data_IF_006369672019
#
_entry.id   IF_006369672019
#
_cell.length_a   1.000
_cell.length_b   1.000
_cell.length_c   1.000
_cell.angle_alpha   90.00
_cell.angle_beta   90.00
_cell.angle_gamma   90.00
#
_symmetry.space_group_name_H-M   'P 1'
#
loop_
_entity.id
_entity.type
_entity.pdbx_description
1 polymer ?
#
# COMPACT_ATOMS: atom_id res chain seq x y z
N UNK A 1 16.99 -8.24 2.94
CA UNK A 1 16.55 -7.59 4.56
C UNK A 1 15.34 -7.75 5.28
N UNK A 2 15.95 -7.49 6.89
CA UNK A 2 15.03 -7.93 7.94
C UNK A 2 13.92 -7.24 7.84
N UNK A 3 12.31 -7.63 7.15
CA UNK A 3 11.12 -6.80 7.64
C UNK A 3 11.45 -7.39 9.19
N UNK A 4 10.02 -6.29 9.76
CA UNK A 4 9.42 -6.25 11.04
C UNK A 4 8.21 -5.77 11.67
N UNK A 5 7.84 -5.81 12.27
CA UNK A 5 6.53 -5.79 12.71
C UNK A 5 6.34 -4.43 13.39
N UNK A 6 5.73 -3.52 12.41
CA UNK A 6 5.17 -2.20 12.86
C UNK A 6 4.58 -1.82 13.51
N UNK A 7 3.17 -1.95 13.24
CA UNK A 7 1.92 -1.68 13.89
C UNK A 7 0.59 -2.59 13.38
N UNK A 8 -0.42 -2.37 14.31
CA UNK A 8 -1.50 -2.86 14.15
C UNK A 8 -2.66 -2.16 14.01
N UNK A 9 -3.73 -2.42 14.03
CA UNK A 9 -4.70 -1.67 13.64
C UNK A 9 -5.57 -0.95 14.88
N UNK A 10 -5.28 -1.77 15.97
CA UNK A 10 -5.31 -1.18 17.44
C UNK A 10 -4.51 0.25 17.76
N UNK A 11 -3.69 0.32 16.71
CA UNK A 11 -2.24 1.11 17.54
C UNK A 11 -2.37 2.22 16.13
N UNK A 12 -2.52 1.86 14.98
CA UNK A 12 -2.25 2.60 13.79
C UNK A 12 -3.52 3.98 13.69
N UNK A 13 -3.07 4.78 13.18
CA UNK A 13 -4.15 6.10 12.35
C UNK A 13 -5.21 4.93 11.10
N UNK A 14 -6.29 4.98 12.22
CA UNK A 14 -7.32 3.84 11.32
C UNK A 14 -7.34 4.28 10.13
N UNK A 15 -7.18 5.55 9.22
CA UNK A 15 -7.38 6.11 8.14
C UNK A 15 -5.97 5.12 6.95
N UNK A 16 -5.35 5.33 7.48
CA UNK A 16 -3.81 5.08 7.11
C UNK A 16 -3.80 3.34 6.43
N UNK A 17 -4.97 2.67 7.32
CA UNK A 17 -4.73 0.55 6.81
C UNK A 17 -6.36 0.88 6.34
N UNK A 18 -6.99 1.40 5.98
CA UNK A 18 -8.35 1.57 5.35
C UNK A 18 -7.51 1.95 3.80
N UNK A 19 -6.78 2.89 3.60
CA UNK A 19 -6.05 2.97 2.65
C UNK A 19 -5.78 2.18 2.16
N UNK A 20 -4.88 0.83 2.31
CA UNK A 20 -3.93 -0.10 2.42
C UNK A 20 -5.01 -1.05 2.07
N UNK A 21 -5.91 -1.66 2.95
CA UNK A 21 -7.11 -2.57 2.64
C UNK A 21 -7.93 -2.43 1.37
N UNK A 22 -8.19 -1.26 0.86
CA UNK A 22 -9.45 -0.79 -0.28
C UNK A 22 -8.42 -0.70 -1.48
N UNK A 23 -7.14 -0.19 -1.12
CA UNK A 23 -5.96 0.15 -2.53
C UNK A 23 -6.34 -0.93 -3.64
N UNK A 24 -5.99 -0.38 -4.74
CA UNK A 24 -6.14 -1.06 -5.88
C UNK A 24 -4.13 -2.00 -6.30
N UNK A 25 -3.56 -1.66 -5.43
CA UNK A 25 -2.45 -2.04 -5.44
C UNK A 25 -2.00 -3.29 -4.38
N UNK A 26 -3.40 -3.48 -3.17
CA UNK A 26 -3.27 -4.80 -2.98
C UNK A 26 -3.71 -5.93 -3.54
N UNK A 27 -2.47 -7.23 -3.20
CA UNK A 27 -2.64 -8.20 -4.01
C UNK A 27 -2.29 -9.39 -2.83
N UNK A 28 -3.72 -9.91 -2.71
CA UNK A 28 -4.00 -11.08 -1.85
C UNK A 28 -2.90 -12.08 -2.31
N UNK A 29 -2.23 -13.08 -0.89
CA UNK A 29 -1.45 -13.99 -1.21
C UNK A 29 -1.45 -15.01 -0.64
N UNK A 30 -1.94 -16.03 -1.05
CA UNK A 30 -2.13 -17.56 -0.24
C UNK A 30 -1.30 -17.61 0.97
N UNK A 31 -1.81 -17.86 2.30
CA UNK A 31 -0.89 -18.34 3.01
C UNK A 31 -0.28 -19.40 3.53
N UNK A 32 -0.36 -20.40 2.59
CA UNK A 32 0.86 -20.82 2.34
C UNK A 32 2.64 -20.85 1.80
N UNK A 33 1.82 -19.57 0.53
CA UNK A 33 2.90 -19.01 -0.02
C UNK A 33 3.59 -18.08 0.98
N UNK A 34 2.80 -17.66 1.86
CA UNK A 34 3.58 -16.48 2.88
C UNK A 34 4.26 -17.43 3.63
N UNK A 35 3.74 -18.40 4.07
CA UNK A 35 4.77 -19.24 5.40
C UNK A 35 5.53 -19.55 5.28
N UNK A 36 5.53 -20.07 4.01
CA UNK A 36 6.61 -21.39 3.06
C UNK A 36 7.97 -20.70 2.83
N UNK A 37 7.52 -19.32 1.81
CA UNK A 37 8.15 -18.72 0.98
C UNK A 37 8.44 -17.20 1.28
N UNK A 38 7.78 -16.48 1.60
CA UNK A 38 7.62 -15.26 1.70
C UNK A 38 8.15 -15.08 3.33
N UNK A 39 7.74 -15.29 4.74
CA UNK A 39 8.27 -14.75 6.01
C UNK A 39 9.38 -15.57 6.24
N UNK A 40 9.88 -17.08 5.82
CA UNK A 40 11.51 -17.24 5.80
C UNK A 40 11.98 -16.48 5.19
N UNK A 41 12.16 -15.93 3.53
CA UNK A 41 12.70 -14.76 2.80
C UNK A 41 13.31 -13.34 3.59
N UNK A 42 12.07 -13.04 4.63
CA UNK A 42 12.32 -12.01 5.30
C UNK A 42 12.50 -12.23 6.46
N UNK A 43 12.84 -13.11 7.11
CA UNK A 43 13.04 -13.81 8.46
C UNK A 43 12.07 -13.39 9.55
N UNK A 44 11.13 -13.39 9.53
CA UNK A 44 9.90 -12.92 10.35
C UNK A 44 9.17 -14.12 10.69
N UNK A 45 9.56 -15.29 10.14
CA UNK A 45 8.56 -16.54 9.98
C UNK A 45 8.23 -16.98 11.79
N UNK A 46 9.34 -16.94 12.50
CA UNK A 46 9.22 -17.09 14.11
C UNK A 46 8.51 -15.91 14.73
N UNK A 47 8.66 -14.81 14.33
CA UNK A 47 7.87 -13.60 15.10
C UNK A 47 6.46 -13.93 14.77
N UNK A 48 6.27 -14.14 13.42
CA UNK A 48 4.75 -14.66 13.50
C UNK A 48 4.34 -15.59 14.03
N UNK A 49 4.44 -16.70 14.23
CA UNK A 49 4.20 -17.62 14.98
C UNK A 49 3.78 -17.27 16.60
N UNK A 50 4.95 -16.45 16.90
CA UNK A 50 4.53 -15.99 18.29
C UNK A 50 3.89 -14.55 18.48
N UNK A 51 3.62 -13.80 17.75
CA UNK A 51 2.49 -12.92 17.30
C UNK A 51 1.33 -13.66 17.59
N UNK A 52 0.86 -14.22 16.76
CA UNK A 52 -0.45 -15.10 16.56
C UNK A 52 -0.37 -16.57 17.85
N UNK A 53 0.48 -16.55 18.41
CA UNK A 53 0.50 -17.38 19.72
C UNK A 53 0.38 -19.18 18.91
N UNK A 54 1.24 -19.22 17.81
CA UNK A 54 1.07 -20.53 16.58
C UNK A 54 2.13 -21.20 17.19
N UNK A 55 1.90 -22.93 17.25
CA UNK A 55 3.15 -23.75 17.10
C UNK A 55 3.67 -24.40 16.44
N UNK A 56 2.54 -24.20 15.47
CA UNK A 56 3.39 -24.64 13.78
C UNK A 56 2.99 -23.86 12.46
N UNK A 57 3.55 -23.79 11.54
CA UNK A 57 3.37 -23.12 10.56
C UNK A 57 2.12 -23.60 9.67
N UNK A 58 1.61 -24.99 10.02
CA UNK A 58 0.47 -24.88 9.47
C UNK A 58 -0.29 -24.69 10.25
N UNK A 59 -0.35 -24.48 11.17
CA UNK A 59 -1.39 -23.91 12.13
C UNK A 59 -1.80 -22.37 11.18
N UNK A 60 -1.00 -21.60 10.62
CA UNK A 60 -1.45 -20.07 10.28
C UNK A 60 -1.79 -20.30 8.97
N UNK A 61 -1.43 -21.85 8.44
CA UNK A 61 -1.40 -21.91 6.60
C UNK A 61 -3.52 -22.45 6.73
N UNK A 62 -3.52 -23.10 7.86
CA UNK A 62 -4.97 -23.48 7.38
C UNK A 62 -5.89 -23.02 8.24
N UNK A 63 -5.78 -21.72 8.91
CA UNK A 63 -6.62 -20.51 10.06
C UNK A 63 -7.67 -20.18 8.79
N UNK A 64 -8.56 -20.25 8.41
CA UNK A 64 -9.32 -19.66 7.67
C UNK A 64 -10.00 -18.19 8.31
N UNK A 65 -9.36 -17.87 9.32
CA UNK A 65 -9.38 -16.28 9.91
C UNK A 65 -8.72 -15.83 9.51
N UNK A 66 -6.93 -16.20 8.85
CA UNK A 66 -6.19 -15.35 8.29
C UNK A 66 -5.95 -15.16 6.76
N UNK A 67 -5.84 -14.12 6.46
CA UNK A 67 -5.18 -13.32 5.00
C UNK A 67 -3.87 -12.91 5.16
N UNK A 68 -3.72 -13.13 4.29
CA UNK A 68 -2.34 -12.06 4.23
C UNK A 68 -2.33 -11.45 2.39
N UNK A 69 -1.78 -10.44 2.45
CA UNK A 69 -2.08 -9.70 1.69
C UNK A 69 -0.53 -8.44 0.76
N UNK A 70 0.18 -8.30 0.53
CA UNK A 70 1.36 -6.95 -0.37
C UNK A 70 -0.27 -6.22 -0.73
N UNK A 71 0.74 -5.00 0.21
CA UNK A 71 0.31 -3.59 -0.30
C UNK A 71 0.85 -2.27 0.07
N UNK A 72 0.43 -1.21 0.36
CA UNK A 72 1.15 0.14 1.13
C UNK A 72 0.58 0.68 1.93
N UNK A 73 1.62 0.45 3.09
CA UNK A 73 1.07 1.30 4.17
C UNK A 73 2.09 3.18 4.38
N UNK A 74 1.12 3.66 4.48
CA UNK A 74 1.50 5.33 4.21
C UNK A 74 2.10 5.33 2.85
N UNK A 75 1.99 4.61 1.53
CA UNK A 75 2.71 5.18 0.68
C UNK A 75 4.14 3.85 0.50
N UNK A 76 4.43 3.37 1.72
CA UNK A 76 5.25 2.26 1.53
C UNK A 76 5.24 0.74 1.02
N UNK A 77 5.79 0.10 0.14
CA UNK A 77 5.45 -1.19 0.88
C UNK A 77 5.75 -2.07 1.62
N UNK A 78 4.45 -2.64 2.00
CA UNK A 78 4.02 -3.53 2.81
C UNK A 78 4.01 -4.51 2.64
N UNK A 79 3.55 -6.19 3.69
CA UNK A 79 2.96 -6.90 3.79
C UNK A 79 1.93 -6.84 5.13
N UNK A 80 0.68 -7.19 4.92
CA UNK A 80 -0.27 -7.12 6.04
C UNK A 80 -1.05 -8.23 6.28
N UNK A 81 -0.84 -8.31 6.98
CA UNK A 81 -1.92 -9.86 7.73
C UNK A 81 -3.31 -9.62 8.55
N UNK A 82 -4.55 -10.19 8.00
CA UNK A 82 -5.45 -10.11 8.89
C UNK A 82 -5.38 -11.09 9.60
N UNK A 83 -5.97 -10.72 11.34
CA UNK A 83 -6.55 -12.55 11.56
C UNK A 83 -7.58 -12.07 12.84
N UNK A 84 -8.54 -12.41 12.60
CA UNK A 84 -9.63 -12.17 13.48
C UNK A 84 -10.12 -10.81 13.66
N UNK A 85 -10.21 -10.15 12.26
CA UNK A 85 -10.47 -8.93 12.34
C UNK A 85 -9.09 -7.84 12.70
N UNK A 86 -7.98 -8.34 13.07
CA UNK A 86 -7.02 -7.29 13.34
C UNK A 86 -6.09 -7.50 11.88
N UNK A 87 -5.37 -5.87 11.85
CA UNK A 87 -4.00 -6.27 10.62
C UNK A 87 -3.30 -5.99 11.20
N UNK A 88 -2.02 -6.72 10.60
CA UNK A 88 -0.82 -6.58 11.15
C UNK A 88 -0.26 -5.85 10.50
N UNK A 89 0.70 -5.49 10.22
CA UNK A 89 1.45 -4.57 8.93
C UNK A 89 3.09 -4.78 9.17
N UNK A 90 3.97 -5.28 8.16
CA UNK A 90 5.29 -5.33 8.27
C UNK A 90 5.68 -4.73 7.01
N UNK A 91 6.90 -3.78 7.49
CA UNK A 91 7.85 -3.36 6.33
C UNK A 91 9.44 -3.33 6.09
N UNK A 92 9.64 -3.16 5.46
CA UNK A 92 11.23 -3.54 5.31
C UNK A 92 11.62 -3.31 6.52
N UNK A 93 13.00 -3.48 6.79
CA UNK A 93 13.72 -2.19 8.36
C UNK A 93 14.15 -0.67 7.10
N UNK A 94 14.77 -1.43 5.49
CA UNK A 94 15.35 0.09 5.03
C UNK A 94 14.48 0.89 4.68
N UNK A 95 13.03 0.73 4.57
CA UNK A 95 11.60 1.57 3.75
C UNK A 95 11.38 2.19 5.43
N UNK A 96 10.89 1.44 6.83
CA UNK A 96 10.77 1.57 8.04
C UNK A 96 11.10 3.13 8.51
N UNK A 97 11.75 3.47 8.12
CA UNK A 97 12.80 5.33 8.42
C UNK A 97 11.67 5.77 7.24
N UNK A 98 10.88 6.09 6.56
CA UNK A 98 9.93 6.51 5.29
C UNK A 98 8.80 7.04 6.02
N UNK A 99 8.43 5.36 6.86
CA UNK A 99 7.15 6.20 7.62
C UNK A 99 6.63 7.11 8.59
N UNK A 100 5.67 7.68 8.40
CA UNK A 100 5.61 9.37 8.89
C UNK A 100 5.27 9.01 10.52
N UNK A 101 5.08 9.82 11.19
CA UNK A 101 4.51 9.91 12.78
C UNK A 101 3.17 10.10 12.82
N UNK A 102 2.58 9.83 14.01
CA UNK A 102 1.53 10.29 14.00
C UNK A 102 0.77 11.74 13.49
N UNK A 103 1.32 12.36 13.78
CA UNK A 103 1.39 14.00 13.18
C UNK A 103 1.27 13.87 11.70
N UNK A 104 2.69 13.64 11.21
CA UNK A 104 2.72 13.62 9.83
C UNK A 104 1.59 12.87 8.93
N UNK A 105 1.51 11.72 9.90
CA UNK A 105 0.50 10.50 9.26
C UNK A 105 -1.23 11.41 8.97
N UNK A 106 -1.57 11.67 10.11
CA UNK A 106 -2.73 12.94 10.02
C UNK A 106 -2.77 13.90 9.34
N UNK A 107 -1.42 14.57 8.40
CA UNK A 107 -1.38 15.63 7.44
C UNK A 107 -1.51 14.99 6.22
N UNK A 108 -0.97 13.77 5.92
CA UNK A 108 -1.11 13.34 4.77
C UNK A 108 -1.88 13.23 4.10
N UNK A 109 -3.34 12.23 5.90
CA UNK A 109 -4.65 11.90 5.23
C UNK A 109 -5.74 13.08 4.95
N UNK A 110 -5.30 14.44 5.85
CA UNK A 110 -6.01 15.66 5.54
C UNK A 110 -5.11 16.18 3.82
N UNK A 111 -4.29 15.89 3.39
CA UNK A 111 -3.79 15.88 1.99
C UNK A 111 -4.54 15.27 1.23
N UNK A 112 -4.60 14.03 1.22
CA UNK A 112 -5.58 13.21 0.11
C UNK A 112 -6.73 13.58 0.21
N UNK A 113 -7.73 14.06 0.96
CA UNK A 113 -8.87 14.18 1.55
C UNK A 113 -8.93 15.09 0.43
N UNK A 114 -8.07 16.05 0.62
CA UNK A 114 -8.18 17.59 -0.22
C UNK A 114 -8.25 17.22 -1.61
N UNK A 115 -6.96 16.44 -1.93
CA UNK A 115 -6.65 15.98 -3.55
C UNK A 115 -7.81 15.10 -4.11
N UNK A 116 -8.68 14.40 -3.09
CA UNK A 116 -9.81 13.86 -3.43
C UNK A 116 -11.17 14.48 -4.16
N UNK A 117 -11.40 15.45 -3.77
CA UNK A 117 -12.11 16.65 -3.99
C UNK A 117 -11.99 17.03 -5.28
N UNK A 118 -10.14 17.65 -5.47
CA UNK A 118 -9.84 17.42 -6.98
C UNK A 118 -9.97 16.53 -7.90
N UNK A 119 -9.61 15.29 -7.57
CA UNK A 119 -10.18 14.31 -8.53
C UNK A 119 -11.32 14.11 -9.12
N UNK A 120 -12.39 14.37 -8.07
CA UNK A 120 -13.74 14.07 -8.44
C UNK A 120 -14.34 15.30 -8.96
N UNK A 121 -14.09 16.42 -9.09
CA UNK A 121 -14.41 17.68 -9.53
C UNK A 121 -13.84 17.09 -11.09
N UNK A 122 -12.35 17.30 -11.55
CA UNK A 122 -11.70 17.05 -12.46
C UNK A 122 -12.03 15.78 -13.38
N UNK A 123 -12.51 14.68 -12.58
CA UNK A 123 -12.20 13.70 -13.57
C UNK A 123 -13.23 13.30 -14.65
N UNK A 124 -12.62 12.62 -15.63
CA UNK A 124 -13.58 13.21 -17.03
C UNK A 124 -14.71 12.14 -16.91
N UNK A 125 -15.65 12.20 -17.12
CA UNK A 125 -16.89 11.39 -17.04
C UNK A 125 -17.21 10.55 -17.98
N UNK A 126 -17.40 9.62 -18.40
CA UNK A 126 -17.72 8.21 -19.11
C UNK A 126 -16.36 7.91 -19.85
N UNK A 127 -15.43 8.74 -19.37
CA UNK A 127 -13.96 8.33 -20.37
C UNK A 127 -13.58 6.96 -20.42
N UNK A 128 -12.87 6.69 -21.24
CA UNK A 128 -12.08 5.29 -21.14
C UNK A 128 -10.78 5.10 -20.56
N UNK A 129 -10.16 4.28 -20.36
CA UNK A 129 -9.12 3.42 -20.22
C UNK A 129 -7.59 4.47 -19.80
N UNK A 130 -7.24 4.68 -21.16
CA UNK A 130 -6.41 5.67 -21.92
C UNK A 130 -6.32 6.90 -21.38
N UNK A 131 -7.70 7.70 -21.62
CA UNK A 131 -7.93 8.75 -21.08
C UNK A 131 -7.46 9.16 -19.73
N UNK A 132 -8.59 7.92 -18.26
CA UNK A 132 -7.99 8.05 -16.98
C UNK A 132 -6.58 7.81 -16.91
N UNK A 133 -5.96 7.02 -17.53
CA UNK A 133 -4.21 7.04 -17.35
C UNK A 133 -3.90 8.30 -17.40
N UNK A 134 -3.93 8.68 -18.07
CA UNK A 134 -3.67 10.07 -18.74
C UNK A 134 -3.92 11.17 -18.24
N UNK A 135 -5.07 11.42 -17.43
CA UNK A 135 -5.68 12.37 -16.36
C UNK A 135 -4.57 12.20 -15.27
N UNK A 136 -4.55 10.69 -14.75
CA UNK A 136 -3.55 10.25 -13.82
C UNK A 136 -2.57 11.03 -13.90
N UNK A 137 -1.69 10.66 -15.08
CA UNK A 137 0.04 11.35 -15.11
C UNK A 137 -0.14 12.95 -15.37
N UNK A 138 -1.02 13.56 -15.53
CA UNK A 138 -1.26 14.86 -15.30
C UNK A 138 -1.60 15.06 -13.97
N UNK A 139 -2.68 14.99 -13.93
CA UNK A 139 -2.91 15.36 -12.09
C UNK A 139 -1.87 15.16 -11.47
N UNK A 140 -0.86 13.59 -11.25
CA UNK A 140 0.43 13.68 -10.76
C UNK A 140 1.57 14.57 -10.48
N UNK A 141 1.35 15.47 -12.32
CA UNK A 141 2.26 16.07 -12.70
C UNK A 141 2.28 17.33 -12.11
N UNK A 142 0.94 17.69 -11.67
CA UNK A 142 0.28 19.24 -11.57
C UNK A 142 0.65 19.39 -9.89
N UNK A 143 0.45 17.88 -9.22
CA UNK A 143 0.45 17.84 -8.05
C UNK A 143 1.58 16.99 -6.85
N UNK A 144 2.83 17.32 -8.28
CA UNK A 144 4.03 16.42 -7.70
C UNK A 144 4.36 16.27 -6.69
N UNK A 145 4.67 17.74 -5.98
CA UNK A 145 5.92 17.95 -4.87
C UNK A 145 5.15 17.53 -3.40
N UNK A 146 3.50 17.54 -3.95
CA UNK A 146 2.58 17.31 -2.50
C UNK A 146 2.87 15.43 -2.52
N UNK A 147 2.11 14.51 -3.84
CA UNK A 147 2.44 13.21 -3.68
C UNK A 147 3.97 13.02 -3.59
N UNK A 148 4.93 13.24 -3.94
CA UNK A 148 6.21 12.89 -3.55
C UNK A 148 6.41 13.03 -2.05
N UNK A 149 6.47 14.09 -1.22
CA UNK A 149 7.03 14.26 -0.03
C UNK A 149 6.05 13.93 0.79
N UNK A 150 4.79 13.06 0.48
CA UNK A 150 3.54 12.91 1.66
C UNK A 150 3.71 10.84 1.02
N UNK A 151 4.43 10.97 -0.06
CA UNK A 151 4.08 9.39 -0.46
C UNK A 151 2.45 8.65 -0.62
N UNK A 152 2.25 9.78 -1.68
CA UNK A 152 0.40 9.55 -1.75
C UNK A 152 0.50 8.65 -3.65
N UNK A 153 0.72 7.27 -3.39
CA UNK A 153 0.16 7.09 -5.12
C UNK A 153 -1.15 7.19 -5.47
N UNK A 154 -1.06 7.61 -6.94
CA UNK A 154 -2.59 7.44 -7.76
C UNK A 154 -3.91 6.56 -6.74
N UNK A 155 -3.11 5.44 -6.84
CA UNK A 155 -4.31 4.11 -6.30
C UNK A 155 -5.09 4.94 -4.73
N UNK A 156 -4.11 6.14 -4.39
CA UNK A 156 -5.11 6.39 -2.94
C UNK A 156 -6.38 7.04 -3.14
N UNK A 157 -6.49 7.75 -4.51
CA UNK A 157 -7.74 8.25 -4.84
C UNK A 157 -8.77 7.08 -5.82
N UNK A 158 -8.53 6.11 -5.59
CA UNK A 158 -9.10 4.79 -6.43
C UNK A 158 -9.33 3.72 -5.55
N UNK A 159 -9.76 4.11 -4.49
CA UNK A 159 -10.56 2.88 -3.41
C UNK A 159 -11.40 2.79 -3.49
N UNK A 160 -12.09 1.34 -3.30
CA UNK A 160 -13.06 0.89 -3.73
C UNK A 160 -13.38 0.38 -5.40
N UNK A 161 -15.05 -0.11 -5.58
CA UNK A 161 -14.98 -0.42 -6.91
C UNK A 161 -15.38 0.60 -7.64
N UNK A 162 -14.54 1.81 -8.35
CA UNK A 162 -14.40 2.86 -9.32
C UNK A 162 -13.85 2.84 -10.56
N UNK A 163 -14.51 3.89 -11.43
CA UNK A 163 -13.95 3.49 -12.99
C UNK A 163 -12.58 3.93 -13.12
N UNK A 164 -11.89 4.56 -12.13
CA UNK A 164 -10.48 4.89 -12.45
C UNK A 164 -9.73 3.65 -12.02
N UNK A 165 -9.97 2.93 -10.86
CA UNK A 165 -9.31 1.72 -10.15
C UNK A 165 -7.88 1.51 -10.99
N UNK A 166 -7.91 1.27 -12.24
CA UNK A 166 -7.33 -0.23 -13.09
C UNK A 166 -6.04 1.03 -13.04
N UNK A 167 -6.37 2.13 -14.00
CA UNK A 167 -5.79 3.02 -14.62
C UNK A 167 -4.76 3.81 -13.36
N UNK A 168 -5.14 3.43 -12.38
CA UNK A 168 -4.34 4.28 -11.10
C UNK A 168 -3.44 3.68 -10.59
N UNK A 169 -4.05 1.83 -11.05
CA UNK A 169 -3.04 1.01 -10.25
C UNK A 169 -1.94 1.30 -11.04
N UNK A 170 -2.28 1.08 -12.31
CA UNK A 170 -0.68 1.01 -13.30
C UNK A 170 -0.19 1.63 -13.75
N UNK A 171 -0.77 3.31 -13.44
CA UNK A 171 0.18 4.52 -13.05
C UNK A 171 1.09 4.07 -12.11
N UNK A 172 0.79 3.70 -10.78
CA UNK A 172 1.59 3.36 -9.99
C UNK A 172 3.01 2.48 -10.15
N UNK A 173 2.18 1.13 -10.40
CA UNK A 173 2.95 -0.06 -10.97
C UNK A 173 3.97 1.01 -11.77
N UNK A 174 3.85 1.64 -12.90
CA UNK A 174 4.82 1.76 -13.81
C UNK A 174 5.79 3.31 -13.04
N UNK A 175 5.52 3.77 -12.29
CA UNK A 175 6.11 5.18 -12.21
C UNK A 175 6.34 5.57 -10.23
N UNK A 176 5.12 4.92 -9.42
CA UNK A 176 5.55 5.12 -8.03
C UNK A 176 6.42 4.60 -7.64
N UNK A 177 7.16 5.18 -6.18
CA UNK A 177 8.86 4.50 -5.72
C UNK A 177 9.88 4.41 -6.85
N UNK A 178 9.54 4.60 -7.72
CA UNK A 178 10.43 4.54 -9.01
C UNK A 178 11.11 6.07 -9.37
N UNK A 179 12.45 5.82 -8.63
CA UNK A 179 13.53 7.39 -8.94
C UNK A 179 13.11 7.43 -10.77
N UNK A 180 12.62 8.46 -10.87
CA UNK A 180 12.87 8.50 -12.58
C UNK A 180 14.41 9.27 -12.78
N UNK A 181 15.13 8.30 -12.55
CA UNK A 181 16.44 8.51 -13.24
C UNK A 181 16.06 9.43 -14.82
N UNK A 182 16.22 10.56 -15.00
CA UNK A 182 16.37 10.82 -16.30
C UNK A 182 16.91 10.06 -17.65
N UNK A 183 16.24 10.09 -18.27
CA UNK A 183 16.44 8.83 -19.58
C UNK A 183 17.70 9.74 -19.96
N UNK A 184 18.94 9.25 -19.97
CA UNK A 184 20.28 9.39 -20.22
C UNK A 184 20.55 8.88 -21.77
N UNK A 185 19.98 9.68 -22.55
CA UNK A 185 20.09 9.75 -24.28
C UNK A 185 21.53 9.07 -24.71
N UNK A 186 21.70 7.89 -24.59
CA UNK A 186 22.95 7.65 -24.94
C UNK A 186 23.24 7.37 -26.66
N UNK A 187 24.01 8.48 -27.45
CA UNK A 187 24.13 7.80 -28.42
C UNK A 187 23.41 8.01 -29.65
#
# INVERSE_FOLDING_TARGET
MPHYFVTRCVEANGDDINEMCDSPLSKEISTSYFMKEIAPSLKIDKEILELFNLTKKSEFINDYHIRCNRSYYQGVPCYYIVHSAIEYVFVDKKDSGKLFDEEDAKYRQLRISLLQDDVDELMPEGADYKALFTFAKKFYAENKADLDSLQIPMSSFAQWNCSHREAFADYDRKYYGKTHEPSVTLG
#
